data_IF_984675342355
#
_entry.id   IF_984675342355
#
_cell.length_a   1.000
_cell.length_b   1.000
_cell.length_c   1.000
_cell.angle_alpha   90.00
_cell.angle_beta   90.00
_cell.angle_gamma   90.00
#
_symmetry.space_group_name_H-M   'P 1'
#
loop_
_entity.id
_entity.type
_entity.pdbx_description
1 polymer ?
#
# COMPACT_ATOMS: atom_id res chain seq x y z
N UNK A 1 -1.15 -3.70 18.36
CA UNK A 1 -1.66 -3.96 16.85
C UNK A 1 -0.57 -4.15 16.07
N UNK A 2 -0.15 -5.02 15.26
CA UNK A 2 0.94 -4.90 14.92
C UNK A 2 0.64 -4.50 13.75
N UNK A 3 1.40 -3.42 13.01
CA UNK A 3 1.23 -2.61 11.66
C UNK A 3 2.59 -2.96 10.62
N UNK A 4 2.66 -3.26 9.38
CA UNK A 4 3.46 -3.27 8.77
C UNK A 4 3.08 -2.34 7.50
N UNK A 5 4.22 -1.62 6.66
CA UNK A 5 3.96 -0.75 5.68
C UNK A 5 4.88 -1.68 4.41
N UNK A 6 4.26 -2.36 3.50
CA UNK A 6 5.35 -2.39 2.30
C UNK A 6 5.06 -1.63 0.75
N UNK A 7 5.58 -2.19 -0.04
CA UNK A 7 5.39 -0.82 -0.92
C UNK A 7 6.65 -1.96 -2.12
N UNK A 8 5.82 -1.67 -3.51
CA UNK A 8 6.53 -2.24 -4.47
C UNK A 8 6.59 -0.93 -5.42
N UNK A 9 7.90 -0.68 -5.82
CA UNK A 9 8.21 0.71 -6.40
C UNK A 9 9.48 0.82 -7.12
N UNK A 10 9.51 1.42 -8.45
CA UNK A 10 10.95 1.54 -8.86
C UNK A 10 11.36 2.91 -9.08
N UNK A 11 10.43 3.79 -8.27
CA UNK A 11 9.90 5.28 -8.28
C UNK A 11 10.26 5.90 -7.11
N UNK A 12 10.22 6.97 -6.80
CA UNK A 12 10.40 7.88 -5.68
C UNK A 12 8.96 8.01 -5.10
N UNK A 13 8.21 8.51 -6.08
CA UNK A 13 7.17 9.19 -5.13
C UNK A 13 6.02 7.93 -4.19
N UNK A 14 6.16 6.43 -4.96
CA UNK A 14 5.21 5.79 -4.34
C UNK A 14 6.20 5.74 -2.87
N UNK A 15 7.54 5.47 -2.76
CA UNK A 15 8.44 5.12 -1.32
C UNK A 15 8.34 6.52 -0.36
N UNK A 16 8.30 8.17 -1.06
CA UNK A 16 7.87 8.62 -0.41
C UNK A 16 6.78 8.94 0.75
N UNK A 17 5.13 8.44 -0.01
CA UNK A 17 4.16 8.02 0.42
C UNK A 17 4.38 6.84 1.46
N UNK A 18 4.90 5.30 1.26
CA UNK A 18 4.94 4.20 2.05
C UNK A 18 6.06 4.82 3.08
N UNK A 19 6.71 5.81 3.33
CA UNK A 19 7.92 6.13 4.27
C UNK A 19 6.96 7.59 5.08
N UNK A 20 5.83 8.11 4.78
CA UNK A 20 4.98 8.61 5.49
C UNK A 20 4.07 7.92 6.09
N UNK A 21 3.59 7.02 5.42
CA UNK A 21 2.72 5.93 6.26
C UNK A 21 3.03 5.57 7.42
N UNK A 22 4.57 5.05 7.12
CA UNK A 22 5.27 3.85 7.85
C UNK A 22 5.65 5.36 9.59
N UNK A 23 6.26 6.49 8.92
CA UNK A 23 5.82 6.92 10.13
C UNK A 23 5.05 7.51 10.82
N UNK A 24 4.08 7.86 10.14
CA UNK A 24 2.23 8.08 11.04
C UNK A 24 2.31 6.63 11.63
N UNK A 25 2.21 5.42 11.33
CA UNK A 25 2.12 4.18 12.37
C UNK A 25 3.50 4.18 13.13
N UNK A 26 4.39 4.50 13.26
CA UNK A 26 5.87 4.38 14.00
C UNK A 26 6.16 2.78 13.40
N UNK A 27 6.42 2.47 12.36
CA UNK A 27 7.21 1.22 11.63
C UNK A 27 8.18 1.87 10.46
N UNK A 28 9.28 1.02 10.09
CA UNK A 28 9.80 1.40 8.88
C UNK A 28 9.11 1.07 7.78
N UNK A 29 8.71 1.34 6.60
CA UNK A 29 8.29 1.09 5.70
C UNK A 29 9.17 0.44 4.61
N UNK A 30 8.99 -1.05 3.86
CA UNK A 30 9.75 -2.03 3.50
C UNK A 30 9.14 -1.76 1.66
N UNK A 31 10.48 -2.26 1.73
CA UNK A 31 10.43 -2.14 -0.39
C UNK A 31 10.95 -3.73 -0.04
N UNK A 32 9.59 -4.40 -0.89
CA UNK A 32 9.63 -5.69 -1.47
C UNK A 32 10.18 -6.15 -2.36
N UNK A 33 10.57 -5.59 -3.37
CA UNK A 33 11.46 -5.84 -4.15
C UNK A 33 12.99 -6.07 -3.51
N UNK A 34 13.12 -6.03 -2.87
CA UNK A 34 14.57 -6.55 -2.26
C UNK A 34 14.55 -8.19 -1.02
N UNK A 35 13.10 -8.43 -1.85
CA UNK A 35 13.24 -10.41 -1.03
C UNK A 35 12.95 -10.47 0.11
N UNK A 36 12.39 -9.43 1.39
CA UNK A 36 11.73 -9.54 2.34
C UNK A 36 10.60 -10.60 2.99
N UNK A 37 10.49 -10.86 3.63
CA UNK A 37 8.95 -11.58 3.95
C UNK A 37 8.20 -10.80 5.02
N UNK A 38 6.65 -11.11 4.89
CA UNK A 38 6.28 -10.10 5.62
C UNK A 38 6.43 -10.84 6.95
N UNK A 39 6.67 -9.65 8.16
CA UNK A 39 6.45 -10.28 9.59
C UNK A 39 5.19 -10.45 10.25
N UNK A 40 4.93 -11.45 11.21
CA UNK A 40 3.40 -11.26 11.66
C UNK A 40 2.80 -9.78 11.99
N UNK A 41 1.77 -9.51 11.35
CA UNK A 41 1.07 -8.18 11.25
C UNK A 41 -0.80 -8.50 11.04
N UNK A 42 -0.69 -7.58 12.27
CA UNK A 42 -2.35 -7.29 11.91
C UNK A 42 -2.72 -6.15 11.08
N UNK A 43 -2.64 -5.49 10.71
CA UNK A 43 -3.15 -4.16 9.78
C UNK A 43 -1.67 -4.25 8.60
N UNK A 44 -2.07 -4.27 7.71
CA UNK A 44 -0.86 -4.39 6.24
C UNK A 44 -1.11 -2.92 5.98
N UNK A 45 -0.63 -2.30 5.63
CA UNK A 45 -0.85 -1.27 4.34
C UNK A 45 0.18 -1.87 3.21
N UNK A 46 -0.13 -1.65 1.83
CA UNK A 46 0.46 -2.00 0.77
C UNK A 46 0.22 -1.11 -0.29
N UNK A 47 1.44 -0.67 -0.74
CA UNK A 47 1.95 0.07 -1.61
C UNK A 47 2.23 0.06 -3.39
N UNK A 48 1.69 0.54 -4.11
CA UNK A 48 1.53 -0.59 -5.41
C UNK A 48 1.60 0.52 -6.59
N UNK A 49 3.05 0.71 -7.09
CA UNK A 49 3.15 1.60 -8.27
C UNK A 49 2.45 0.98 -9.87
N UNK A 50 1.10 1.70 -10.17
CA UNK A 50 1.07 1.41 -10.94
C UNK A 50 0.77 2.28 -12.26
N UNK A 51 1.62 2.99 -12.43
CA UNK A 51 1.87 3.79 -13.87
C UNK A 51 1.46 3.39 -14.75
N UNK A 52 2.10 2.38 -15.40
CA UNK A 52 1.65 1.57 -16.22
C UNK A 52 0.51 1.05 -16.81
N UNK A 53 -0.55 1.55 -15.67
CA UNK A 53 -2.03 0.95 -16.02
C UNK A 53 -2.19 0.05 -15.64
N UNK A 54 -0.83 -0.83 -14.65
CA UNK A 54 -1.40 -2.45 -14.12
C UNK A 54 -0.89 -3.00 -13.12
N UNK A 55 -0.66 -3.93 -12.41
CA UNK A 55 0.06 -4.55 -11.77
C UNK A 55 0.98 -5.13 -11.70
N UNK A 56 2.45 -4.91 -11.34
CA UNK A 56 3.24 -5.85 -12.20
C UNK A 56 3.05 -7.31 -11.03
N UNK A 57 3.44 -8.26 -11.99
CA UNK A 57 2.93 -9.80 -11.98
C UNK A 57 4.00 -10.29 -10.39
N UNK A 58 4.85 -9.65 -10.14
CA UNK A 58 5.47 -9.62 -9.04
C UNK A 58 4.91 -9.48 -7.66
N UNK A 59 4.36 -8.38 -8.02
CA UNK A 59 2.93 -8.27 -6.48
C UNK A 59 2.33 -9.53 -6.47
N UNK A 60 1.71 -10.01 -7.50
CA UNK A 60 0.48 -11.04 -7.02
C UNK A 60 1.56 -12.18 -6.99
N UNK A 61 2.75 -12.42 -7.25
CA UNK A 61 3.84 -13.92 -6.64
C UNK A 61 3.86 -13.46 -5.02
N UNK A 62 4.33 -12.48 -4.54
CA UNK A 62 4.68 -12.25 -3.50
C UNK A 62 3.25 -12.39 -2.31
N UNK A 63 2.10 -11.68 -3.02
CA UNK A 63 0.98 -12.60 -2.10
C UNK A 63 0.25 -13.57 -2.13
N UNK A 64 0.63 -14.04 -3.36
CA UNK A 64 0.27 -16.16 -3.32
C UNK A 64 1.29 -16.51 -1.48
N UNK A 65 2.51 -15.81 -1.40
CA UNK A 65 2.93 -16.48 0.01
C UNK A 65 2.36 -16.17 0.72
N UNK A 66 1.76 -15.63 0.84
CA UNK A 66 0.99 -15.00 2.16
C UNK A 66 0.07 -16.01 3.07
N UNK A 67 -0.48 -16.61 4.37
CA UNK A 67 -0.87 -18.00 4.58
C UNK A 67 -2.26 -17.28 4.47
N UNK A 68 -3.15 -17.81 4.78
CA UNK A 68 -4.71 -17.53 4.84
C UNK A 68 -4.94 -17.33 6.58
N UNK A 69 -5.92 -15.87 6.71
CA UNK A 69 -6.57 -15.93 7.89
C UNK A 69 -5.42 -15.68 8.86
N UNK A 70 -4.20 -14.83 8.56
CA UNK A 70 -3.75 -14.37 9.20
C UNK A 70 -3.43 -12.52 9.55
N UNK A 71 -4.08 -12.04 8.73
CA UNK A 71 -3.44 -10.61 8.39
C UNK A 71 -5.08 -10.35 8.78
N UNK A 72 -5.45 -9.49 9.72
CA UNK A 72 -6.98 -8.83 10.19
C UNK A 72 -7.26 -7.83 9.08
N UNK A 73 -6.61 -6.85 8.73
CA UNK A 73 -6.72 -6.08 7.23
C UNK A 73 -5.80 -5.27 6.94
N UNK A 74 -6.10 -4.93 5.37
CA UNK A 74 -5.44 -4.35 4.85
C UNK A 74 -5.69 -2.86 4.05
N UNK A 75 -5.13 -1.78 3.67
CA UNK A 75 -5.41 -0.60 3.13
C UNK A 75 -4.08 -0.62 2.15
N UNK A 76 -4.60 -0.06 0.69
CA UNK A 76 -4.01 -0.33 -0.45
C UNK A 76 -3.98 1.57 -0.49
N UNK A 77 -2.96 1.98 -0.87
CA UNK A 77 -2.39 2.95 -1.53
C UNK A 77 -1.17 2.83 -2.66
N UNK A 78 -1.68 3.66 -3.68
CA UNK A 78 -1.27 3.32 -5.55
C UNK A 78 -1.14 4.98 -5.54
N UNK A 79 0.36 4.76 -6.85
CA UNK A 79 0.34 5.68 -7.85
C UNK A 79 0.23 5.53 -9.35
N UNK A 80 -0.65 6.10 -9.61
CA UNK A 80 -0.83 5.89 -11.48
C UNK A 80 -0.37 7.32 -11.86
N UNK A 81 -0.84 6.70 -13.60
CA UNK A 81 -0.78 8.05 -14.58
C UNK A 81 -1.48 8.55 -14.37
N UNK A 82 -2.88 8.15 -14.71
CA UNK A 82 -3.71 8.91 -15.18
C UNK A 82 -4.83 9.54 -13.73
N UNK A 83 -4.34 8.86 -12.53
CA UNK A 83 -5.37 8.82 -11.11
C UNK A 83 -6.33 7.75 -11.30
N UNK A 84 -6.31 6.93 -12.08
CA UNK A 84 -7.22 6.02 -11.68
C UNK A 84 -6.51 4.66 -11.03
N UNK A 85 -7.91 4.37 -10.15
CA UNK A 85 -7.36 2.80 -9.16
C UNK A 85 -7.18 0.97 -10.24
N UNK A 86 -5.95 0.88 -10.38
CA UNK A 86 -5.78 -0.16 -11.27
C UNK A 86 -5.64 -1.74 -10.27
N UNK A 87 -5.88 -1.20 -8.46
CA UNK A 87 -5.58 -2.17 -7.44
C UNK A 87 -6.95 -3.28 -7.21
N UNK A 88 -8.16 -3.65 -7.95
CA UNK A 88 -9.33 -3.81 -7.75
C UNK A 88 -8.66 -5.62 -7.77
N UNK A 89 -7.87 -6.28 -8.29
CA UNK A 89 -7.13 -7.80 -8.56
C UNK A 89 -6.48 -7.63 -7.26
N UNK A 90 -5.37 -7.08 -6.62
CA UNK A 90 -5.15 -7.14 -5.48
C UNK A 90 -6.15 -7.32 -4.00
N UNK A 91 -6.64 -6.17 -4.26
CA UNK A 91 -8.10 -6.48 -3.53
C UNK A 91 -8.77 -7.47 -3.12
N UNK A 92 -9.04 -7.90 -4.65
CA UNK A 92 -9.57 -9.63 -4.34
C UNK A 92 -8.75 -10.56 -4.07
N UNK A 93 -7.36 -10.63 -4.10
CA UNK A 93 -6.57 -11.53 -4.05
C UNK A 93 -6.57 -11.72 -2.41
N UNK A 94 -6.42 -10.23 -2.08
CA UNK A 94 -6.36 -10.26 -0.47
C UNK A 94 -7.47 -10.61 0.30
N UNK A 95 -8.66 -10.24 0.08
CA UNK A 95 -9.57 -10.68 0.37
C UNK A 95 -9.88 -12.22 0.29
N UNK A 96 -9.66 -13.04 -1.17
CA UNK A 96 -9.62 -14.68 -0.60
C UNK A 96 -8.80 -14.51 0.26
N UNK A 97 -7.76 -14.15 0.63
CA UNK A 97 -6.93 -14.82 1.94
C UNK A 97 -7.67 -14.54 3.60
N UNK A 98 -9.01 -14.01 3.68
CA UNK A 98 -9.56 -13.68 4.71
C UNK A 98 -9.35 -12.07 5.18
N UNK A 99 -8.77 -11.56 4.49
CA UNK A 99 -8.55 -9.57 4.91
C UNK A 99 -9.45 -9.10 4.43
N UNK A 100 -9.69 -8.36 5.62
CA UNK A 100 -10.70 -7.05 5.52
C UNK A 100 -10.11 -6.20 4.91
N UNK A 101 -10.58 -5.84 3.89
CA UNK A 101 -10.17 -4.45 3.33
C UNK A 101 -10.50 -3.21 3.67
N UNK A 102 -9.71 -2.24 3.59
CA UNK A 102 -10.21 -1.24 3.95
C UNK A 102 -11.31 -0.52 2.48
N UNK A 103 -12.35 -0.09 3.17
CA UNK A 103 -13.13 -0.19 1.59
C UNK A 103 -12.92 1.31 0.57
N UNK A 104 -11.54 1.99 0.80
CA UNK A 104 -11.11 3.24 -0.35
C UNK A 104 -10.17 2.76 -0.26
N UNK A 105 -9.68 2.52 -1.55
CA UNK A 105 -7.86 2.96 -1.51
C UNK A 105 -7.04 4.75 -1.93
N UNK A 106 -6.07 4.39 -1.30
CA UNK A 106 -5.18 5.98 -2.34
C UNK A 106 -4.82 5.51 -3.23
N UNK A 107 -5.28 6.35 -4.18
CA UNK A 107 -4.47 6.79 -5.33
C UNK A 107 -4.02 8.33 -5.80
N UNK A 108 -2.45 8.20 -5.71
CA UNK A 108 -1.72 9.44 -6.17
C UNK A 108 -1.43 9.60 -7.54
N UNK A 109 -1.92 10.70 -8.34
CA UNK A 109 -1.50 10.67 -9.85
C UNK A 109 -0.13 11.32 -9.88
N UNK A 110 0.83 10.37 -10.76
CA UNK A 110 2.04 10.88 -10.69
C UNK A 110 2.28 10.57 -12.02
N UNK A 111 2.78 11.30 -13.18
CA UNK A 111 3.40 10.89 -14.58
C UNK A 111 4.89 10.30 -14.75
N UNK A 112 6.01 10.71 -13.45
CA UNK A 112 6.93 11.05 -14.17
C UNK A 112 7.76 10.07 -12.48
N UNK A 113 8.57 9.42 -12.99
CA UNK A 113 9.70 8.34 -11.91
C UNK A 113 10.04 9.55 -11.05
N UNK A 114 10.75 11.27 -11.16
CA UNK A 114 11.54 12.15 -11.11
C UNK A 114 10.74 12.64 -10.08
N UNK A 115 9.12 12.32 -9.95
CA UNK A 115 8.08 13.57 -10.04
C UNK A 115 8.45 13.49 -7.98
N UNK A 116 8.07 14.58 -7.40
CA UNK A 116 7.93 14.57 -5.73
C UNK A 116 7.02 14.92 -5.14
N UNK A 117 6.12 14.81 -3.75
CA UNK A 117 5.26 14.61 -3.54
C UNK A 117 4.59 15.97 -3.40
N UNK A 118 3.45 16.52 -4.07
CA UNK A 118 3.15 17.62 -3.66
C UNK A 118 2.93 17.64 -1.80
N UNK A 119 2.55 19.02 -1.46
CA UNK A 119 2.09 19.07 0.10
C UNK A 119 0.93 18.67 -0.52
N UNK A 120 -0.22 19.04 -1.05
CA UNK A 120 -1.77 18.97 -0.99
C UNK A 120 -1.98 16.97 -1.22
N UNK A 121 -0.68 16.07 -2.02
CA UNK A 121 -0.69 14.81 -2.14
C UNK A 121 0.00 14.11 -0.65
N UNK A 122 1.02 14.74 -0.05
CA UNK A 122 1.43 14.51 1.64
C UNK A 122 0.44 15.05 2.14
N UNK A 123 -0.49 15.94 2.47
CA UNK A 123 -1.90 15.94 3.54
C UNK A 123 -3.06 14.77 3.10
N UNK A 124 -3.10 14.64 1.75
CA UNK A 124 -3.96 13.56 1.24
C UNK A 124 -3.95 12.12 1.94
N UNK A 125 -2.15 11.81 2.27
CA UNK A 125 -1.20 10.68 2.54
C UNK A 125 -2.12 10.50 3.75
N UNK A 126 -1.85 11.85 4.85
CA UNK A 126 -1.84 11.80 6.37
C UNK A 126 -3.30 11.28 6.65
N UNK A 127 -3.83 11.84 6.09
CA UNK A 127 -5.42 11.98 5.96
C UNK A 127 -5.90 10.97 5.92
N UNK A 128 -5.56 10.11 4.87
CA UNK A 128 -5.67 8.68 4.72
C UNK A 128 -5.50 7.77 5.74
N UNK A 129 -3.91 7.72 6.07
CA UNK A 129 -3.77 6.66 6.75
C UNK A 129 -4.42 7.09 8.14
N UNK A 130 -4.41 8.18 8.98
CA UNK A 130 -5.29 8.18 9.48
C UNK A 130 -6.70 7.86 10.19
N UNK A 131 -7.54 7.82 8.94
CA UNK A 131 -8.81 7.36 8.66
C UNK A 131 -8.55 5.76 8.65
N UNK A 132 -7.49 5.38 8.04
CA UNK A 132 -7.71 3.65 8.35
C UNK A 132 -6.97 2.97 9.78
N UNK A 133 -6.07 3.43 9.96
CA UNK A 133 -5.82 3.79 11.91
C UNK A 133 -7.14 3.61 12.42
N UNK A 134 -8.30 4.80 12.27
CA UNK A 134 -9.18 4.73 13.38
C UNK A 134 -10.36 3.69 12.77
N UNK A 135 -10.21 3.27 11.72
CA UNK A 135 -11.53 2.46 11.30
C UNK A 135 -10.99 0.70 11.86
N UNK A 136 -9.47 0.56 11.80
CA UNK A 136 -9.24 -0.48 12.30
C UNK A 136 -8.74 -0.41 14.03
N UNK A 137 -8.65 0.98 14.68
CA UNK A 137 -8.61 0.52 16.24
C UNK A 137 -9.52 1.10 17.09
N UNK A 138 -10.80 1.38 16.28
CA UNK A 138 -12.02 1.68 17.04
C UNK A 138 -12.90 0.58 17.04
#
# INVERSE_FOLDING_TARGET
MKISVIYFSKGKVLKQIAEIVGEICGVEAIDMTSAHRLESTDLLFIGIDERKGKTDQAVFDYLDTFPSNTILGAAIFSVSKDGKDYTGFVSNQLMHKGITMFPKNLVVHSSSLFSKLSLKDLNKVKKYTETVLKAFNG
#
